data_IF_799168861335
#
_entry.id   IF_799168861335
#
_cell.length_a   1.000
_cell.length_b   1.000
_cell.length_c   1.000
_cell.angle_alpha   90.00
_cell.angle_beta   90.00
_cell.angle_gamma   90.00
#
_symmetry.space_group_name_H-M   'P 1'
#
loop_
_entity.id
_entity.type
_entity.pdbx_description
1 polymer ?
#
# COMPACT_ATOMS: atom_id res chain seq x y z
N UNK A 1 7.92 -12.12 -11.78
CA UNK A 1 6.40 -11.50 -10.83
C UNK A 1 7.31 -10.49 -10.24
N UNK A 2 6.48 -9.24 -10.48
CA UNK A 2 7.31 -7.45 -9.35
C UNK A 2 5.82 -7.40 -8.78
N UNK A 3 6.66 -6.44 -7.77
CA UNK A 3 5.65 -5.65 -7.23
C UNK A 3 4.50 -5.28 -7.41
N UNK A 4 4.67 -4.40 -8.58
CA UNK A 4 3.29 -3.86 -9.30
C UNK A 4 2.37 -4.78 -9.82
N UNK A 5 3.18 -6.11 -10.80
CA UNK A 5 2.23 -7.19 -11.16
C UNK A 5 1.58 -7.85 -10.25
N UNK A 6 1.96 -7.77 -8.66
CA UNK A 6 1.07 -8.31 -7.67
C UNK A 6 0.22 -7.59 -6.44
N UNK A 7 0.28 -6.15 -7.02
CA UNK A 7 -0.22 -5.46 -6.06
C UNK A 7 -1.46 -5.49 -7.85
N UNK A 8 -1.81 -5.43 -8.59
CA UNK A 8 -2.82 -5.43 -10.09
C UNK A 8 -3.55 -6.70 -9.81
N UNK A 9 -2.49 -8.23 -9.48
CA UNK A 9 -3.63 -8.77 -9.44
C UNK A 9 -4.22 -9.28 -8.01
N UNK A 10 -3.93 -8.26 -6.86
CA UNK A 10 -4.92 -8.56 -5.33
C UNK A 10 -6.06 -7.37 -5.93
N UNK A 11 -5.70 -6.70 -6.90
CA UNK A 11 -6.98 -5.55 -7.37
C UNK A 11 -7.80 -6.35 -8.00
N UNK A 12 -7.04 -7.48 -9.09
CA UNK A 12 -7.92 -8.36 -10.05
C UNK A 12 -8.49 -9.46 -9.06
N UNK A 13 -8.21 -9.72 -7.84
CA UNK A 13 -8.38 -10.71 -7.09
C UNK A 13 -9.81 -10.28 -6.35
N UNK A 14 -9.76 -9.15 -5.43
CA UNK A 14 -11.21 -8.43 -4.98
C UNK A 14 -12.18 -8.11 -5.98
N UNK A 15 -11.94 -7.76 -7.40
CA UNK A 15 -13.33 -7.77 -8.10
C UNK A 15 -14.02 -9.39 -8.36
N UNK A 16 -13.97 -10.40 -8.04
CA UNK A 16 -14.23 -11.45 -8.01
C UNK A 16 -14.59 -12.67 -6.50
N UNK A 17 -13.99 -12.37 -5.45
CA UNK A 17 -13.61 -12.91 -4.28
C UNK A 17 -13.92 -12.16 -3.43
N UNK A 18 -13.78 -11.79 -1.79
CA UNK A 18 -14.12 -11.51 -0.60
C UNK A 18 -14.26 -9.89 -0.75
N UNK A 19 -13.78 -9.24 -1.84
CA UNK A 19 -13.52 -7.86 -2.09
C UNK A 19 -12.77 -7.36 -1.04
N UNK A 20 -12.87 -5.61 -1.38
CA UNK A 20 -11.95 -4.96 -0.73
C UNK A 20 -12.27 -5.01 1.01
N UNK A 21 -11.44 -5.82 1.74
CA UNK A 21 -11.41 -6.19 3.36
C UNK A 21 -10.27 -5.92 3.86
N UNK A 22 -9.55 -4.48 3.76
CA UNK A 22 -7.88 -4.72 4.44
C UNK A 22 -8.26 -5.17 6.06
N UNK A 23 -6.83 -5.36 6.81
CA UNK A 23 -7.01 -5.41 8.13
C UNK A 23 -6.74 -4.16 8.98
N UNK A 24 -7.26 -4.23 9.70
CA UNK A 24 -6.84 -2.68 11.04
C UNK A 24 -5.32 -2.30 11.02
N UNK A 25 -5.14 -1.40 11.52
CA UNK A 25 -3.58 -1.30 11.29
C UNK A 25 -3.16 -1.38 12.82
N UNK A 26 -3.80 -1.80 13.71
CA UNK A 26 -3.21 -2.38 15.07
C UNK A 26 -2.62 -4.12 14.51
N UNK A 27 -3.43 -4.91 13.91
CA UNK A 27 -3.36 -6.08 13.24
C UNK A 27 -2.09 -6.11 12.09
N UNK A 28 -2.04 -4.67 11.43
CA UNK A 28 -0.92 -5.04 10.48
C UNK A 28 0.59 -4.51 11.42
N UNK A 29 0.25 -3.67 12.71
CA UNK A 29 1.89 -3.37 13.34
C UNK A 29 1.78 -4.92 13.85
N UNK A 30 0.99 -5.75 14.62
CA UNK A 30 1.22 -6.32 15.16
C UNK A 30 2.21 -7.82 14.04
N UNK A 31 1.77 -8.06 13.19
CA UNK A 31 2.14 -8.68 11.80
C UNK A 31 3.20 -8.55 11.59
N UNK A 32 3.80 -7.00 11.06
CA UNK A 32 5.00 -6.39 11.20
C UNK A 32 6.06 -6.39 12.29
N UNK A 33 5.76 -6.43 13.31
CA UNK A 33 6.48 -6.79 14.89
C UNK A 33 6.89 -8.16 14.42
N UNK A 34 6.42 -8.99 13.79
CA UNK A 34 6.44 -10.09 14.18
C UNK A 34 7.39 -10.61 12.48
N UNK A 35 7.47 -9.90 11.91
CA UNK A 35 8.15 -9.86 10.86
C UNK A 35 7.32 -10.86 9.36
N UNK A 36 5.71 -10.64 9.77
CA UNK A 36 4.76 -10.98 8.57
C UNK A 36 3.52 -10.17 8.28
N UNK A 37 2.90 -10.59 7.17
CA UNK A 37 2.00 -10.26 6.86
C UNK A 37 1.17 -11.24 6.12
N UNK A 38 0.04 -11.22 6.01
CA UNK A 38 -1.30 -11.98 4.68
C UNK A 38 -1.38 -10.91 3.47
N UNK A 39 -1.66 -12.41 2.78
CA UNK A 39 -2.15 -11.59 1.23
C UNK A 39 -3.39 -12.07 1.29
N UNK A 40 -4.37 -10.73 0.56
CA UNK A 40 -5.88 -11.10 0.77
C UNK A 40 -6.72 -12.57 0.48
N UNK A 41 -5.59 -13.91 0.30
CA UNK A 41 -6.43 -15.06 0.09
C UNK A 41 -5.97 -15.68 1.25
N UNK A 42 -5.50 -15.16 2.46
CA UNK A 42 -4.60 -15.31 3.74
C UNK A 42 -3.72 -15.90 3.86
N UNK A 43 -2.32 -16.24 2.62
CA UNK A 43 -1.34 -16.81 2.45
C UNK A 43 -0.30 -15.97 3.68
N UNK A 44 0.25 -16.41 4.19
CA UNK A 44 1.20 -15.82 5.13
C UNK A 44 2.61 -15.27 4.55
N UNK A 45 3.11 -14.67 4.37
CA UNK A 45 3.95 -13.77 3.81
C UNK A 45 5.01 -13.24 4.48
N UNK A 46 6.16 -12.55 4.07
CA UNK A 46 6.74 -11.32 4.58
C UNK A 46 6.09 -9.93 3.86
N UNK A 47 6.33 -8.90 4.97
CA UNK A 47 5.73 -7.58 4.43
C UNK A 47 5.69 -7.11 2.89
N UNK A 48 7.02 -6.88 2.86
CA UNK A 48 8.00 -6.72 1.27
C UNK A 48 7.54 -8.15 0.30
N UNK A 49 6.84 -8.61 0.72
CA UNK A 49 6.43 -9.64 -0.36
C UNK A 49 5.07 -10.19 -0.82
N UNK A 50 4.39 -11.29 -1.76
CA UNK A 50 3.76 -11.55 -2.33
C UNK A 50 3.86 -13.18 -2.43
N UNK A 51 2.39 -13.74 -2.32
CA UNK A 51 2.22 -15.35 -2.52
C UNK A 51 2.66 -15.65 -3.47
N UNK A 52 2.66 -17.14 -3.53
CA UNK A 52 2.71 -17.81 -4.34
C UNK A 52 1.53 -17.70 -5.70
N UNK A 53 0.54 -17.70 -5.22
CA UNK A 53 -0.56 -17.47 -6.45
C UNK A 53 -0.47 -16.14 -6.70
N UNK A 54 0.58 -15.84 -6.60
CA UNK A 54 0.73 -13.80 -7.44
C UNK A 54 -0.11 -13.12 -6.56
N UNK A 55 -0.60 -13.22 -5.20
CA UNK A 55 -1.15 -12.11 -4.82
C UNK A 55 -0.27 -10.92 -3.79
N UNK A 56 -0.05 -9.69 -4.07
CA UNK A 56 0.50 -9.17 -2.72
C UNK A 56 0.17 -9.04 -1.38
N UNK A 57 0.95 -8.68 -0.68
CA UNK A 57 0.56 -8.92 0.97
C UNK A 57 -0.12 -7.52 1.10
N UNK A 58 -0.78 -7.33 2.28
CA UNK A 58 -1.81 -6.54 2.76
C UNK A 58 -0.84 -5.29 2.74
N UNK A 59 0.67 -4.94 3.61
CA UNK A 59 1.75 -3.91 3.68
C UNK A 59 1.78 -3.02 2.14
N UNK A 60 2.03 -4.45 0.80
CA UNK A 60 2.00 -3.83 -0.26
C UNK A 60 1.18 -3.09 -1.32
N UNK A 61 -0.35 -4.03 -0.55
CA UNK A 61 -1.47 -2.94 -1.35
C UNK A 61 -1.82 -1.66 -0.21
N UNK A 62 -1.47 -1.71 0.71
CA UNK A 62 -1.85 -0.50 1.39
C UNK A 62 -1.08 0.37 1.03
N UNK A 63 0.36 0.20 1.18
CA UNK A 63 1.27 1.44 0.63
C UNK A 63 0.80 1.71 -0.53
N UNK A 64 0.41 1.13 -1.97
CA UNK A 64 0.41 1.46 -3.45
C UNK A 64 -0.96 2.16 -3.15
N UNK A 65 -2.34 1.97 -2.14
CA UNK A 65 -3.12 2.96 -2.28
C UNK A 65 -2.65 4.43 -1.98
N UNK A 66 -1.85 4.26 -0.56
CA UNK A 66 -1.23 5.70 0.08
C UNK A 66 -0.69 6.25 -1.44
N UNK A 67 0.31 5.54 -2.27
CA UNK A 67 1.09 6.03 -3.32
C UNK A 67 0.31 7.09 -4.13
N UNK A 68 -1.21 6.30 -4.60
CA UNK A 68 -1.81 6.37 -5.38
C UNK A 68 -2.64 7.68 -4.88
N UNK A 69 -2.85 7.76 -3.61
CA UNK A 69 -3.48 8.76 -2.92
C UNK A 69 -2.96 10.23 -3.13
N UNK A 70 -1.21 9.94 -2.67
CA UNK A 70 -0.56 11.27 -2.63
C UNK A 70 -0.60 11.86 -3.67
N UNK A 71 -0.42 10.52 -5.28
CA UNK A 71 0.06 11.00 -6.34
C UNK A 71 -1.55 11.85 -6.90
N UNK A 72 -3.05 11.45 -6.44
CA UNK A 72 -4.20 11.86 -6.95
C UNK A 72 -4.03 13.30 -6.20
N UNK A 73 -3.66 13.12 -4.90
CA UNK A 73 -3.84 14.43 -3.89
C UNK A 73 -2.78 15.23 -3.61
N UNK A 74 -1.80 16.22 -4.28
CA UNK A 74 -0.50 16.70 -4.43
C UNK A 74 -0.77 17.52 -3.23
N UNK A 75 0.29 17.52 -2.32
CA UNK A 75 0.32 18.45 -0.82
C UNK A 75 0.58 20.13 -1.88
N UNK A 76 -0.60 21.06 -1.28
CA UNK A 76 -0.31 22.23 -1.58
C UNK A 76 1.53 22.80 -1.55
N UNK A 77 1.51 23.34 -2.91
CA UNK A 77 3.25 23.43 -3.08
C UNK A 77 3.26 24.99 -2.33
N UNK A 78 3.28 24.98 -0.93
CA UNK A 78 3.84 26.20 -0.32
C UNK A 78 4.80 27.28 -0.78
N UNK A 79 4.92 27.74 -1.73
CA UNK A 79 5.63 28.93 -1.87
C UNK A 79 6.40 29.89 -1.23
N UNK A 80 7.47 29.53 -0.34
CA UNK A 80 8.63 30.71 0.08
C UNK A 80 8.00 31.92 -0.52
N UNK A 81 7.36 32.92 -0.72
CA UNK A 81 7.50 34.25 -1.23
C UNK A 81 9.12 34.85 -0.30
N UNK A 82 9.72 35.11 -1.55
CA UNK A 82 11.10 35.43 -1.44
C UNK A 82 10.55 37.06 -0.82
N UNK A 83 10.90 36.95 0.17
CA UNK A 83 10.93 38.51 0.29
C UNK A 83 12.21 39.49 0.02
N UNK A 84 11.89 40.04 -1.12
CA UNK A 84 12.98 41.05 -1.79
C UNK A 84 12.42 41.95 -1.42
N UNK A 85 13.48 42.81 -0.21
CA UNK A 85 13.61 44.04 0.39
C UNK A 85 13.82 44.96 -0.72
N UNK A 86 12.95 46.49 -0.63
CA UNK A 86 13.57 47.33 -1.53
C UNK A 86 13.40 48.48 -0.35
N UNK A 87 14.67 49.36 -0.42
CA UNK A 87 15.07 50.66 -0.21
C UNK A 87 14.08 51.18 1.31
#
# INVERSE_FOLDING_TARGET
>A
MTRAEAVVNAHAWFEVNSGWAPPDAETLEDWAGDGVCRCPDDCLVAPDTWCEHGLASWALVLEAVDEADRAAHPAPVVRLASTEGST
#
